data_IF_075676759808
#
_entry.id   IF_075676759808
#
_cell.length_a   1.000
_cell.length_b   1.000
_cell.length_c   1.000
_cell.angle_alpha   90.00
_cell.angle_beta   90.00
_cell.angle_gamma   90.00
#
_symmetry.space_group_name_H-M   'P 1'
#
loop_
_entity.id
_entity.type
_entity.pdbx_description
1 polymer ?
#
# COMPACT_ATOMS: atom_id res chain seq x y z
N UNK A 1 -18.59 -4.82 -17.52
CA UNK A 1 -18.73 -3.57 -18.03
C UNK A 1 -19.74 -3.12 -18.94
N UNK A 2 -21.01 -2.25 -18.33
CA UNK A 2 -22.15 -1.26 -19.00
C UNK A 2 -21.65 -0.39 -19.68
N UNK A 3 -21.61 -0.64 -20.59
CA UNK A 3 -21.50 0.31 -21.54
C UNK A 3 -22.12 1.04 -22.76
N UNK A 4 -22.85 2.34 -22.01
CA UNK A 4 -23.83 3.09 -22.36
C UNK A 4 -23.84 3.87 -23.67
N UNK A 5 -24.54 3.78 -25.01
CA UNK A 5 -24.50 3.87 -25.75
C UNK A 5 -24.79 5.40 -25.98
N UNK A 6 -25.21 6.09 -24.85
CA UNK A 6 -25.66 7.65 -24.86
C UNK A 6 -26.48 7.86 -23.34
N UNK A 7 -25.89 9.16 -23.05
CA UNK A 7 -26.31 9.51 -21.72
C UNK A 7 -26.74 10.70 -22.22
N UNK A 8 -27.81 11.50 -21.50
CA UNK A 8 -28.01 12.99 -21.41
C UNK A 8 -28.25 13.34 -20.04
N UNK A 9 -27.78 14.29 -19.93
CA UNK A 9 -27.78 15.05 -18.61
C UNK A 9 -28.78 16.45 -18.31
N UNK A 10 -30.03 16.67 -17.82
CA UNK A 10 -30.32 17.86 -17.85
C UNK A 10 -29.42 18.82 -16.84
N UNK A 11 -30.04 20.29 -17.67
CA UNK A 11 -29.01 21.39 -16.87
C UNK A 11 -29.28 21.72 -15.72
N UNK A 12 -29.91 21.14 -14.64
CA UNK A 12 -29.81 21.19 -13.03
C UNK A 12 -29.70 19.66 -12.58
N UNK A 13 -29.04 18.90 -13.62
CA UNK A 13 -28.86 17.32 -12.72
C UNK A 13 -27.27 17.39 -12.79
N UNK A 14 -26.99 16.06 -12.38
CA UNK A 14 -25.67 15.33 -12.99
C UNK A 14 -26.09 13.64 -12.55
N UNK A 15 -25.35 12.75 -12.99
CA UNK A 15 -25.60 11.73 -12.95
C UNK A 15 -24.33 11.44 -12.28
N UNK A 16 -24.15 9.76 -11.37
CA UNK A 16 -22.99 9.86 -10.94
C UNK A 16 -22.74 8.40 -11.01
N UNK A 17 -21.86 7.70 -11.84
CA UNK A 17 -21.82 6.29 -12.08
C UNK A 17 -20.35 5.58 -11.06
N UNK A 18 -21.45 4.96 -10.41
CA UNK A 18 -20.62 3.80 -9.26
C UNK A 18 -19.97 2.35 -9.56
N UNK A 19 -18.83 2.12 -9.45
CA UNK A 19 -18.39 0.74 -9.56
C UNK A 19 -17.97 0.14 -8.00
N UNK A 20 -17.92 -1.24 -8.39
CA UNK A 20 -17.66 -1.75 -7.00
C UNK A 20 -16.02 -1.93 -7.30
N UNK A 21 -15.48 -1.10 -5.67
CA UNK A 21 -14.29 -1.67 -5.96
C UNK A 21 -13.41 -2.79 -5.70
N UNK A 22 -12.62 -2.98 -6.24
CA UNK A 22 -12.06 -4.39 -6.28
C UNK A 22 -10.17 -4.32 -5.97
N UNK A 23 -9.88 -5.01 -5.04
CA UNK A 23 -8.75 -4.54 -4.32
C UNK A 23 -7.88 -6.21 -4.56
N UNK A 24 -6.28 -6.41 -4.63
CA UNK A 24 -6.23 -7.65 -4.60
C UNK A 24 -4.71 -7.40 -4.24
N UNK A 25 -4.03 -7.89 -2.64
CA UNK A 25 -2.88 -7.73 -2.32
C UNK A 25 -2.04 -8.68 -2.14
N UNK A 26 -0.91 -8.87 -3.15
CA UNK A 26 0.00 -10.03 -3.18
C UNK A 26 1.42 -9.85 -2.69
N UNK A 27 1.99 -10.73 -2.05
CA UNK A 27 3.59 -10.77 -2.15
C UNK A 27 3.99 -10.85 -3.38
N UNK A 28 5.65 -10.33 -3.20
CA UNK A 28 6.49 -10.00 -4.61
C UNK A 28 6.54 -11.77 -5.30
N UNK A 29 5.91 -13.13 -4.65
CA UNK A 29 6.07 -14.31 -5.44
C UNK A 29 4.04 -14.82 -5.69
N UNK A 30 3.47 -13.82 -5.41
CA UNK A 30 2.32 -13.77 -5.67
C UNK A 30 1.25 -14.38 -5.07
N UNK A 31 1.29 -14.78 -3.82
CA UNK A 31 0.63 -15.25 -2.36
C UNK A 31 0.07 -14.28 -1.86
N UNK A 32 -1.13 -14.18 -1.86
CA UNK A 32 -2.25 -13.46 -0.78
C UNK A 32 -1.67 -12.99 0.06
N UNK A 33 -1.92 -11.70 0.29
CA UNK A 33 -1.47 -10.62 1.51
C UNK A 33 -2.60 -11.03 2.83
N UNK A 34 -2.77 -11.59 3.83
CA UNK A 34 -3.97 -11.32 5.17
C UNK A 34 -2.99 -9.99 5.96
N UNK A 35 -4.13 -9.14 6.17
CA UNK A 35 -3.36 -8.23 7.71
C UNK A 35 -2.95 -6.80 7.23
N UNK A 36 -2.67 -6.24 5.76
CA UNK A 36 -2.59 -5.02 5.15
C UNK A 36 -3.11 -4.39 5.18
N UNK A 37 -3.13 -3.31 6.22
CA UNK A 37 -3.74 -1.78 6.43
C UNK A 37 -3.60 -1.32 5.31
N UNK A 38 -5.37 -0.89 4.80
CA UNK A 38 -5.52 -0.04 3.63
C UNK A 38 -6.18 1.38 4.00
N UNK A 39 -6.08 2.13 3.35
CA UNK A 39 -6.95 3.40 3.31
C UNK A 39 -6.99 3.79 1.31
N UNK A 40 -8.30 3.96 1.20
CA UNK A 40 -9.11 4.54 0.30
C UNK A 40 -9.54 5.83 0.19
N UNK A 41 -9.06 6.81 -0.60
CA UNK A 41 -9.15 8.51 -0.78
C UNK A 41 -9.87 8.05 -2.14
N UNK A 42 -11.26 8.94 -2.37
CA UNK A 42 -11.90 9.68 -3.24
C UNK A 42 -12.03 10.63 -3.59
N UNK A 43 -11.31 11.18 -4.44
CA UNK A 43 -11.58 13.56 -4.82
C UNK A 43 -11.23 13.97 -3.39
N UNK A 44 -9.99 13.65 -2.46
CA UNK A 44 -9.90 13.72 -1.29
C UNK A 44 -11.11 13.34 -0.15
N UNK A 45 -12.58 12.57 -0.55
CA UNK A 45 -12.98 11.90 0.69
C UNK A 45 -12.58 10.62 0.70
N UNK A 46 -12.46 10.26 2.38
CA UNK A 46 -12.26 9.20 2.60
C UNK A 46 -13.19 8.09 2.61
N UNK A 47 -13.22 6.83 2.46
CA UNK A 47 -14.11 5.88 1.29
C UNK A 47 -13.68 4.71 2.54
N UNK A 48 -12.78 4.66 3.06
CA UNK A 48 -12.59 3.03 3.56
C UNK A 48 -10.95 3.82 4.71
N UNK A 49 -10.84 3.03 5.67
CA UNK A 49 -9.75 2.78 6.77
C UNK A 49 -9.89 1.99 7.61
N UNK A 50 -8.44 1.14 7.29
CA UNK A 50 -8.59 -0.29 8.65
C UNK A 50 -7.80 1.28 10.10
N UNK A 51 -7.35 0.04 10.83
CA UNK A 51 -6.99 0.73 12.14
C UNK A 51 -5.97 2.29 12.45
N UNK A 52 -4.98 1.42 11.50
CA UNK A 52 -3.66 1.71 11.37
C UNK A 52 -3.86 3.26 10.61
N UNK A 53 -4.74 3.78 9.80
CA UNK A 53 -5.21 4.78 9.29
C UNK A 53 -6.23 5.86 9.97
N UNK A 54 -6.93 5.26 11.33
CA UNK A 54 -7.70 5.66 11.92
C UNK A 54 -9.16 5.37 11.99
N UNK A 55 -8.87 4.84 10.91
CA UNK A 55 -10.54 3.83 10.56
C UNK A 55 -11.03 2.61 11.56
N UNK A 56 -12.09 2.30 11.23
CA UNK A 56 -12.57 0.88 11.52
C UNK A 56 -12.82 -0.26 10.50
N UNK A 57 -12.79 -0.05 9.54
CA UNK A 57 -12.49 -1.29 8.45
C UNK A 57 -11.69 -1.89 8.60
N UNK A 58 -11.91 -4.06 8.12
CA UNK A 58 -10.84 -4.39 8.13
C UNK A 58 -9.97 -4.17 7.68
N UNK A 59 -8.85 -4.97 8.12
CA UNK A 59 -7.46 -4.94 6.90
C UNK A 59 -7.68 -6.42 6.17
N UNK A 60 -7.10 -6.26 5.03
CA UNK A 60 -7.27 -7.15 4.17
C UNK A 60 -7.37 -8.79 4.91
N UNK A 61 -8.61 -9.74 4.11
CA UNK A 61 -8.40 -11.02 4.76
C UNK A 61 -7.73 -12.09 4.23
N UNK A 62 -7.79 -13.23 4.30
CA UNK A 62 -7.07 -14.02 4.03
C UNK A 62 -6.63 -14.68 2.13
N UNK A 63 -7.85 -13.74 1.93
CA UNK A 63 -7.37 -13.78 -0.09
C UNK A 63 -6.80 -12.64 -0.31
N UNK A 64 -6.40 -11.67 0.51
CA UNK A 64 -5.70 -10.24 0.37
C UNK A 64 -6.57 -9.15 -0.47
N UNK A 65 -8.03 -9.44 0.12
CA UNK A 65 -8.31 -8.73 -0.36
C UNK A 65 -9.11 -7.46 0.72
N UNK A 66 -9.83 -6.97 0.30
CA UNK A 66 -10.91 -5.99 1.04
C UNK A 66 -12.36 -6.06 1.37
N UNK A 67 -13.22 -5.35 1.99
CA UNK A 67 -14.55 -5.75 1.83
C UNK A 67 -15.00 -4.91 0.48
N UNK A 68 -15.76 -5.23 -0.41
CA UNK A 68 -16.24 -4.52 -1.71
C UNK A 68 -17.01 -3.31 -1.45
N UNK A 69 -16.84 -2.24 -1.99
CA UNK A 69 -17.61 -1.35 -2.16
C UNK A 69 -17.88 -0.53 -3.13
N UNK A 70 -18.75 0.84 -3.16
CA UNK A 70 -18.65 1.25 -4.07
C UNK A 70 -18.47 2.82 -4.05
N UNK A 71 -17.91 3.24 -5.36
CA UNK A 71 -17.05 4.51 -5.43
C UNK A 71 -17.69 4.96 -6.70
N UNK A 72 -17.13 6.00 -6.44
CA UNK A 72 -17.73 7.13 -7.59
C UNK A 72 -16.74 7.12 -8.64
N UNK A 73 -17.45 6.59 -10.15
CA UNK A 73 -16.02 6.19 -10.91
C UNK A 73 -16.23 7.84 -12.08
N UNK A 74 -17.74 8.26 -12.50
CA UNK A 74 -17.82 9.03 -13.43
C UNK A 74 -18.62 10.32 -12.69
N UNK A 75 -18.73 11.29 -13.52
CA UNK A 75 -19.79 12.04 -13.34
C UNK A 75 -20.00 12.59 -14.87
N UNK A 76 -21.13 12.82 -14.76
CA UNK A 76 -21.86 13.69 -15.92
C UNK A 76 -22.62 14.77 -15.26
N UNK A 77 -22.12 15.61 -16.45
CA UNK A 77 -23.12 17.19 -16.02
C UNK A 77 -23.79 17.19 -17.11
N UNK A 78 -23.92 18.46 -17.18
CA UNK A 78 -24.72 19.51 -18.55
C UNK A 78 -23.88 19.21 -19.56
N UNK A 79 -22.37 19.52 -19.81
CA UNK A 79 -21.99 19.55 -20.73
C UNK A 79 -21.09 18.64 -21.11
N UNK A 80 -21.84 17.13 -20.56
CA UNK A 80 -21.66 15.63 -21.02
C UNK A 80 -19.77 15.26 -21.26
N UNK A 81 -18.93 16.08 -20.96
CA UNK A 81 -17.85 15.14 -21.05
C UNK A 81 -17.25 14.61 -19.02
N UNK A 82 -17.74 13.43 -19.63
CA UNK A 82 -17.67 12.52 -18.17
C UNK A 82 -16.20 13.15 -17.48
N UNK A 83 -16.37 13.56 -16.27
CA UNK A 83 -15.19 14.04 -15.41
C UNK A 83 -14.87 12.14 -14.54
N UNK A 84 -13.51 11.63 -15.07
CA UNK A 84 -13.18 10.66 -13.92
C UNK A 84 -12.62 11.41 -12.22
N UNK A 85 -13.02 10.48 -11.84
CA UNK A 85 -12.84 10.90 -9.90
C UNK A 85 -11.44 10.21 -9.43
N UNK A 86 -10.51 10.37 -9.24
CA UNK A 86 -9.12 9.71 -8.86
C UNK A 86 -9.40 9.21 -7.41
N UNK A 87 -9.19 8.05 -7.34
CA UNK A 87 -9.01 6.99 -6.66
C UNK A 87 -7.54 6.93 -6.20
N UNK A 88 -7.45 7.22 -4.88
CA UNK A 88 -5.83 6.55 -4.52
C UNK A 88 -6.28 5.45 -3.09
N UNK A 89 -5.42 4.58 -3.20
CA UNK A 89 -5.21 3.43 -2.46
C UNK A 89 -3.86 3.54 -1.48
N UNK A 90 -3.92 3.79 -0.44
CA UNK A 90 -2.63 3.83 0.59
C UNK A 90 -2.77 2.25 1.13
N UNK A 91 -1.66 1.53 0.78
CA UNK A 91 -1.35 0.00 1.44
C UNK A 91 -0.26 0.45 2.87
N UNK A 92 -0.50 -0.36 3.74
CA UNK A 92 0.48 -0.42 4.78
C UNK A 92 1.06 -1.71 5.48
N UNK A 93 2.05 -2.24 5.09
CA UNK A 93 2.43 -2.92 5.91
C UNK A 93 3.76 -3.11 6.79
N UNK A 94 4.08 -3.30 8.40
CA UNK A 94 5.06 -3.01 9.01
C UNK A 94 5.14 -1.68 8.79
N UNK A 95 6.92 -1.35 8.46
CA UNK A 95 7.02 0.07 7.94
C UNK A 95 6.94 0.28 6.46
N UNK A 96 6.46 -0.54 5.77
CA UNK A 96 6.43 -0.65 4.31
C UNK A 96 4.92 0.63 4.23
N UNK A 97 4.88 1.63 3.76
CA UNK A 97 3.73 2.20 3.23
C UNK A 97 4.05 3.15 1.77
N UNK A 98 3.09 2.46 1.05
CA UNK A 98 2.72 3.50 -0.27
C UNK A 98 1.53 3.53 -0.67
N UNK A 99 1.07 4.08 -1.62
CA UNK A 99 0.35 5.28 -2.27
C UNK A 99 0.37 5.03 -3.82
N UNK A 100 -0.82 4.05 -3.88
CA UNK A 100 -1.19 3.73 -5.73
C UNK A 100 -2.53 4.81 -5.93
N UNK A 101 -2.25 5.51 -7.39
CA UNK A 101 -3.45 6.02 -7.90
C UNK A 101 -4.30 4.88 -8.98
N UNK A 102 -5.56 4.91 -8.55
CA UNK A 102 -6.19 3.75 -9.25
C UNK A 102 -7.20 3.95 -10.20
N UNK A 103 -7.54 3.27 -11.11
CA UNK A 103 -8.85 3.37 -12.12
C UNK A 103 -9.64 2.30 -11.32
N UNK A 104 -11.40 3.13 -11.29
CA UNK A 104 -11.81 2.36 -10.12
C UNK A 104 -12.82 1.20 -10.86
N UNK A 105 -12.48 1.40 -12.04
CA UNK A 105 -13.07 0.27 -13.38
C UNK A 105 -12.52 -1.22 -13.44
N UNK A 106 -11.26 -0.96 -12.79
CA UNK A 106 -10.37 -1.91 -12.73
C UNK A 106 -10.13 -2.77 -11.33
N UNK A 107 -9.42 -3.70 -11.50
CA UNK A 107 -8.88 -4.70 -9.99
C UNK A 107 -7.80 -3.90 -9.30
N UNK A 108 -8.02 -3.68 -8.79
CA UNK A 108 -6.14 -2.28 -8.05
C UNK A 108 -5.77 -3.78 -7.93
N UNK A 109 -4.33 -4.12 -8.12
CA UNK A 109 -3.40 -5.19 -7.81
C UNK A 109 -2.27 -4.39 -6.86
N UNK A 110 -1.93 -4.57 -6.00
CA UNK A 110 -0.83 -4.25 -4.77
C UNK A 110 -0.09 -4.88 -4.53
N UNK A 111 1.30 -4.90 -4.89
CA UNK A 111 2.74 -6.26 -4.51
C UNK A 111 3.37 -5.70 -3.41
N UNK A 112 3.34 -6.19 -2.14
CA UNK A 112 4.02 -5.69 -1.07
C UNK A 112 5.34 -6.29 -1.32
N UNK A 113 6.30 -6.05 -0.98
CA UNK A 113 7.64 -6.29 -0.80
C UNK A 113 8.37 -7.26 0.19
N UNK A 114 8.85 -8.08 -0.23
CA UNK A 114 9.63 -9.32 0.70
C UNK A 114 10.18 -8.18 1.77
N UNK A 115 9.90 -8.59 3.23
CA UNK A 115 10.55 -8.49 4.51
C UNK A 115 12.04 -8.92 4.35
N UNK A 116 13.06 -8.50 4.37
CA UNK A 116 14.57 -8.02 4.29
C UNK A 116 15.05 -8.09 5.18
N UNK A 117 15.51 -7.43 6.82
CA UNK A 117 15.67 -6.54 7.11
C UNK A 117 15.36 -7.65 9.09
N UNK A 118 16.31 -7.73 9.52
CA UNK A 118 15.90 -7.97 10.76
C UNK A 118 17.03 -7.68 12.24
N UNK A 119 16.50 -7.61 13.27
CA UNK A 119 17.47 -7.59 14.72
C UNK A 119 18.05 -8.58 15.09
N UNK A 120 18.71 -9.31 15.05
CA UNK A 120 19.20 -10.73 15.47
C UNK A 120 18.67 -10.71 17.63
N UNK A 121 18.30 -12.05 17.24
CA UNK A 121 17.72 -12.21 18.55
C UNK A 121 16.16 -11.93 18.89
N UNK A 122 15.29 -10.89 17.98
CA UNK A 122 14.49 -10.74 17.56
C UNK A 122 13.48 -11.84 16.54
N UNK A 123 12.65 -11.81 16.98
CA UNK A 123 11.48 -13.09 16.12
C UNK A 123 12.21 -14.23 15.84
N UNK A 124 12.45 -14.97 16.69
CA UNK A 124 13.34 -15.95 15.77
C UNK A 124 14.08 -15.78 14.75
N UNK A 125 15.12 -14.49 14.38
CA UNK A 125 16.30 -14.06 13.58
C UNK A 125 15.08 -14.43 12.01
N UNK A 126 14.00 -13.84 12.02
CA UNK A 126 13.53 -14.01 10.91
C UNK A 126 13.32 -12.16 10.19
N UNK A 127 13.29 -11.98 8.80
CA UNK A 127 13.14 -10.87 8.16
C UNK A 127 11.68 -10.06 8.89
N UNK A 128 11.55 -8.65 9.68
CA UNK A 128 10.26 -8.19 9.75
C UNK A 128 10.36 -6.36 9.75
N UNK A 129 11.28 -6.13 9.26
CA UNK A 129 11.31 -4.87 8.34
C UNK A 129 11.83 -4.76 7.02
N UNK A 130 11.24 -3.77 6.19
CA UNK A 130 11.67 -3.60 5.22
C UNK A 130 12.50 -2.66 4.60
N UNK A 131 12.91 -1.55 5.31
CA UNK A 131 13.81 -0.83 5.81
C UNK A 131 14.65 -1.00 6.97
N UNK A 132 16.36 -0.96 5.98
CA UNK A 132 17.51 -0.88 6.94
C UNK A 132 16.94 0.38 8.27
N UNK A 133 17.00 1.74 8.74
CA UNK A 133 16.64 2.54 9.07
C UNK A 133 15.73 2.00 9.98
N UNK A 134 14.98 1.36 10.10
CA UNK A 134 13.75 1.31 10.57
C UNK A 134 13.71 -0.09 11.98
N UNK A 135 15.32 -0.81 11.30
CA UNK A 135 15.40 -2.00 12.41
C UNK A 135 16.83 -1.06 13.21
N UNK A 136 17.51 0.03 12.84
CA UNK A 136 18.31 1.09 13.42
C UNK A 136 17.28 1.85 14.43
N UNK A 137 15.88 1.98 14.11
CA UNK A 137 15.54 2.74 15.18
C UNK A 137 14.82 2.10 16.20
N UNK A 138 14.73 1.06 15.66
CA UNK A 138 14.29 -0.14 16.98
C UNK A 138 15.43 -0.70 17.79
N UNK A 139 16.67 -0.50 17.05
CA UNK A 139 17.45 -1.65 17.54
C UNK A 139 17.85 -1.13 18.97
N UNK A 140 18.47 -1.54 19.87
CA UNK A 140 19.25 -1.30 21.19
C UNK A 140 20.78 -1.75 21.19
N UNK A 141 21.60 -0.12 21.78
CA UNK A 141 23.09 -0.39 21.89
C UNK A 141 23.56 -1.98 21.91
N UNK A 142 24.13 -1.93 20.75
CA UNK A 142 25.18 -3.73 20.66
C UNK A 142 24.36 -4.81 19.93
N UNK A 143 23.28 -3.89 19.49
CA UNK A 143 22.31 -5.12 18.39
C UNK A 143 23.46 -5.48 17.10
N UNK A 144 23.11 -6.31 16.73
CA UNK A 144 23.60 -6.76 15.23
C UNK A 144 22.20 -6.48 14.53
N UNK A 145 21.91 -5.92 13.30
CA UNK A 145 20.93 -5.86 12.62
C UNK A 145 21.34 -7.00 11.26
N UNK A 146 20.47 -8.04 11.29
CA UNK A 146 21.21 -8.35 9.23
C UNK A 146 20.10 -7.83 7.84
N UNK A 147 21.10 -7.70 7.01
CA UNK A 147 20.47 -6.79 6.40
C UNK A 147 20.53 -8.50 4.84
N UNK A 148 19.36 -8.92 4.15
CA UNK A 148 19.46 -9.45 3.21
C UNK A 148 19.72 -9.24 1.75
N UNK A 149 19.88 -9.77 0.95
CA UNK A 149 20.15 -9.50 -0.74
C UNK A 149 19.33 -8.58 -0.86
N UNK A 150 19.89 -6.98 -2.18
CA UNK A 150 18.55 -6.57 -2.24
C UNK A 150 19.39 -4.99 -2.30
N UNK A 151 19.14 -3.87 -3.45
CA UNK A 151 19.36 -3.05 -3.32
C UNK A 151 18.51 -2.05 -2.54
N UNK A 152 19.15 -0.93 -0.99
CA UNK A 152 18.75 -0.50 -0.21
C UNK A 152 18.38 1.31 -0.70
N UNK A 153 17.67 1.86 -1.14
CA UNK A 153 17.78 3.45 -1.41
C UNK A 153 17.45 4.08 -0.14
N UNK A 154 18.41 4.15 0.95
CA UNK A 154 18.24 5.07 2.12
C UNK A 154 19.36 5.40 2.80
N UNK A 155 18.99 6.51 3.26
CA UNK A 155 19.61 7.65 3.89
C UNK A 155 19.74 7.31 5.18
N UNK A 156 20.90 6.64 6.06
CA UNK A 156 20.74 5.95 7.13
C UNK A 156 21.80 6.95 8.16
N UNK A 157 21.43 7.17 9.41
CA UNK A 157 21.47 7.74 10.56
C UNK A 157 21.43 6.52 11.40
N UNK A 158 23.15 6.47 11.80
CA UNK A 158 23.28 5.38 13.08
C UNK A 158 23.78 6.34 14.63
N UNK A 159 22.11 6.64 15.06
CA UNK A 159 22.47 7.31 16.45
C UNK A 159 22.82 6.43 17.64
N UNK A 160 22.78 5.02 17.45
CA UNK A 160 23.43 4.11 18.75
C UNK A 160 24.44 2.94 18.18
N UNK A 161 25.28 2.18 18.81
CA UNK A 161 25.97 1.50 18.53
C UNK A 161 25.40 0.09 17.92
N UNK A 162 25.40 -0.22 16.52
CA UNK A 162 25.12 -1.64 16.23
C UNK A 162 25.68 -1.87 15.36
N UNK A 163 25.94 -2.94 15.00
CA UNK A 163 26.23 -3.81 13.89
C UNK A 163 25.59 -4.22 12.77
N UNK A 164 25.75 -3.79 11.76
CA UNK A 164 25.28 -3.59 10.17
C UNK A 164 25.98 -4.70 9.21
N UNK A 165 25.12 -6.60 9.49
CA UNK A 165 25.93 -7.30 8.69
C UNK A 165 24.71 -7.72 7.15
N UNK A 166 25.21 -7.14 6.05
CA UNK A 166 24.73 -7.96 4.65
C UNK A 166 25.37 -9.75 4.73
N UNK A 167 23.95 -9.74 3.61
CA UNK A 167 24.14 -11.08 3.16
C UNK A 167 24.88 -11.64 1.83
N UNK A 168 26.26 -11.32 1.97
CA UNK A 168 26.99 -11.19 0.93
C UNK A 168 27.19 -9.80 0.17
N UNK A 169 27.62 -10.02 -0.91
CA UNK A 169 28.20 -8.93 -2.20
C UNK A 169 27.13 -8.28 -2.63
N UNK A 170 26.02 -9.06 -2.60
CA UNK A 170 24.65 -8.41 -3.35
C UNK A 170 23.85 -7.43 -1.95
N UNK A 171 24.37 -7.51 -1.04
CA UNK A 171 23.70 -6.38 0.19
C UNK A 171 24.06 -4.83 -0.27
N UNK A 172 23.50 -4.41 -0.87
CA UNK A 172 23.89 -3.18 -1.44
C UNK A 172 23.00 -1.57 -0.86
N UNK A 173 23.30 -0.99 -0.21
CA UNK A 173 22.92 0.73 0.43
C UNK A 173 23.46 1.94 -0.40
N UNK A 174 22.44 2.57 -1.00
CA UNK A 174 22.60 3.46 -1.85
C UNK A 174 21.94 4.73 -1.19
N UNK A 175 22.82 5.78 -1.01
CA UNK A 175 22.60 6.72 -0.16
C UNK A 175 22.08 7.70 -1.30
N UNK A 176 21.19 8.63 -1.36
CA UNK A 176 20.52 9.57 -2.15
C UNK A 176 21.16 10.84 -1.74
#
# INVERSE_FOLDING_TARGET
>A
NTVFSTISVNSASSLTLKEYFVLDVNDASGNNMSGIDIKVMEDGTLKYASSYFGGSDPKTDLYGTVEIFLIDHEIYDRESTPTTIPTYVTARSNDWVETFTSDPSSTVQITVPDLRVYIVGNDNDKPNYYHIQSAIDDANEGNTIRVWNGTYSENIEITEEVTIIGNGTSTIINGG
#
